data_IF_320437699639
#
_entry.id   IF_320437699639
#
_cell.length_a   1.000
_cell.length_b   1.000
_cell.length_c   1.000
_cell.angle_alpha   90.00
_cell.angle_beta   90.00
_cell.angle_gamma   90.00
#
_symmetry.space_group_name_H-M   'P 1'
#
loop_
_entity.id
_entity.type
_entity.pdbx_description
1 polymer ?
#
# COMPACT_ATOMS: atom_id res chain seq x y z
N UNK A 1 18.68 25.17 -14.00
CA UNK A 1 19.46 26.22 -14.50
C UNK A 1 19.97 27.01 -13.54
N UNK A 2 21.30 27.37 -13.33
CA UNK A 2 21.83 28.63 -12.47
C UNK A 2 21.17 29.65 -12.75
N UNK A 3 20.75 30.75 -12.04
CA UNK A 3 20.32 32.05 -12.56
C UNK A 3 21.30 32.96 -11.59
N UNK A 4 22.22 33.40 -12.49
CA UNK A 4 23.32 34.53 -12.02
C UNK A 4 23.74 35.56 -12.71
N UNK A 5 22.79 35.84 -13.79
CA UNK A 5 23.20 37.05 -14.60
C UNK A 5 21.76 37.31 -14.83
N UNK A 6 21.47 38.60 -15.59
CA UNK A 6 20.71 39.50 -15.84
C UNK A 6 19.55 39.04 -16.96
N UNK A 7 20.87 38.18 -17.83
CA UNK A 7 20.25 37.47 -19.24
C UNK A 7 19.51 35.65 -18.35
N UNK A 8 20.14 34.95 -17.62
CA UNK A 8 19.29 34.13 -16.91
C UNK A 8 18.11 34.42 -16.20
N UNK A 9 18.28 35.62 -15.85
CA UNK A 9 16.83 35.83 -15.10
C UNK A 9 16.09 36.15 -16.41
N UNK A 10 16.24 36.86 -17.36
CA UNK A 10 15.09 37.66 -18.17
C UNK A 10 14.39 35.98 -18.93
N UNK A 11 15.06 35.12 -18.63
CA UNK A 11 15.17 33.31 -19.50
C UNK A 11 14.19 32.94 -18.60
N UNK A 12 14.85 32.66 -16.95
CA UNK A 12 13.92 31.60 -16.39
C UNK A 12 12.81 32.57 -15.84
N UNK A 13 12.57 33.76 -16.00
CA UNK A 13 11.38 34.48 -15.24
C UNK A 13 10.82 35.60 -16.53
N UNK A 14 10.58 36.99 -16.28
CA UNK A 14 9.86 37.60 -17.16
C UNK A 14 11.37 38.46 -17.88
N UNK A 15 11.20 38.74 -19.49
CA UNK A 15 9.54 38.33 -20.16
C UNK A 15 9.70 36.97 -20.70
N UNK A 16 10.89 36.04 -20.74
CA UNK A 16 10.87 34.46 -21.60
C UNK A 16 10.09 33.65 -21.09
N UNK A 17 9.34 32.92 -20.23
CA UNK A 17 8.71 32.87 -19.14
C UNK A 17 7.28 32.35 -19.69
N UNK A 18 6.75 34.03 -20.33
CA UNK A 18 5.36 34.25 -20.71
C UNK A 18 5.05 33.15 -22.02
N UNK A 19 6.62 33.19 -23.06
CA UNK A 19 6.16 32.28 -24.35
C UNK A 19 6.01 31.33 -24.02
N UNK A 20 6.61 30.65 -22.58
CA UNK A 20 6.32 28.83 -22.21
C UNK A 20 5.31 28.72 -22.01
N UNK A 21 4.67 29.90 -21.18
CA UNK A 21 2.99 29.84 -20.63
C UNK A 21 1.99 29.54 -21.82
N UNK A 22 2.44 30.43 -22.76
CA UNK A 22 1.57 30.31 -24.46
C UNK A 22 1.71 29.45 -24.81
N UNK A 23 2.94 28.44 -25.19
CA UNK A 23 3.02 27.64 -25.78
C UNK A 23 1.84 26.27 -24.90
N UNK A 24 2.23 26.41 -23.50
CA UNK A 24 1.52 25.32 -22.85
C UNK A 24 0.15 25.60 -23.22
N UNK A 25 -0.23 27.31 -22.98
CA UNK A 25 -1.83 27.23 -23.37
C UNK A 25 -2.33 27.15 -25.13
N UNK A 26 -1.62 27.29 -25.96
CA UNK A 26 -2.69 26.53 -27.13
C UNK A 26 -1.70 24.81 -27.14
N UNK A 27 -1.16 24.36 -26.45
CA UNK A 27 -1.02 23.27 -26.34
C UNK A 27 -0.67 22.48 -24.51
N UNK A 28 -2.13 22.02 -23.97
CA UNK A 28 -1.62 21.60 -22.81
C UNK A 28 -0.62 20.61 -22.48
N UNK A 29 -0.54 19.52 -23.30
CA UNK A 29 0.26 18.26 -23.45
C UNK A 29 2.46 18.93 -22.76
N UNK A 30 2.22 20.12 -23.35
CA UNK A 30 3.58 21.05 -23.37
C UNK A 30 3.91 20.97 -21.73
N UNK A 31 3.13 20.63 -21.11
CA UNK A 31 3.56 21.31 -19.46
C UNK A 31 4.49 19.80 -19.06
N UNK A 32 4.53 18.91 -19.82
CA UNK A 32 5.34 17.62 -19.53
C UNK A 32 6.53 17.82 -20.15
N UNK A 33 6.85 18.54 -21.40
CA UNK A 33 8.04 19.51 -21.52
C UNK A 33 8.40 20.37 -21.53
N UNK A 34 7.91 21.19 -20.96
CA UNK A 34 7.79 22.44 -20.29
C UNK A 34 8.17 23.25 -18.69
N UNK A 35 7.99 22.41 -18.44
CA UNK A 35 7.93 22.15 -16.66
C UNK A 35 8.31 21.51 -16.05
N UNK A 36 8.03 20.99 -14.97
CA UNK A 36 8.68 20.04 -13.79
C UNK A 36 7.43 19.01 -13.56
N UNK A 37 6.47 18.86 -14.32
CA UNK A 37 5.53 17.99 -14.16
C UNK A 37 5.52 16.46 -14.59
N UNK A 38 6.70 16.31 -15.29
CA UNK A 38 6.92 14.87 -15.97
C UNK A 38 7.94 14.11 -14.64
N UNK A 39 8.36 14.84 -14.11
CA UNK A 39 9.05 14.60 -12.65
C UNK A 39 8.51 14.18 -11.64
N UNK A 40 7.52 14.73 -11.44
CA UNK A 40 6.99 15.70 -9.83
C UNK A 40 6.06 14.65 -9.76
N UNK A 41 5.70 14.25 -8.71
CA UNK A 41 4.77 13.20 -8.04
C UNK A 41 4.33 14.00 -6.48
N UNK A 42 3.01 14.35 -6.04
CA UNK A 42 2.53 14.66 -4.67
C UNK A 42 2.32 13.18 -4.22
N UNK A 43 2.87 13.21 -3.03
CA UNK A 43 2.76 12.40 -2.08
C UNK A 43 1.68 12.75 -0.95
N UNK A 44 0.17 12.18 -1.12
CA UNK A 44 -0.23 12.87 -0.50
C UNK A 44 -1.30 11.74 0.65
N UNK A 45 -1.16 12.63 1.94
CA UNK A 45 -1.70 12.09 3.02
C UNK A 45 -3.07 12.77 3.89
N UNK A 46 -3.59 11.98 4.75
CA UNK A 46 -4.65 12.70 5.76
C UNK A 46 -3.90 12.57 7.39
N UNK A 47 -2.96 11.99 7.36
CA UNK A 47 -2.16 11.01 8.34
C UNK A 47 -3.07 10.15 9.25
N UNK A 48 -4.38 9.89 8.56
CA UNK A 48 -5.05 9.07 9.50
C UNK A 48 -4.90 7.54 9.76
N UNK A 49 -3.84 6.44 8.94
CA UNK A 49 -2.92 5.92 9.22
C UNK A 49 -1.67 5.58 9.23
N UNK A 50 -0.89 6.49 10.00
CA UNK A 50 0.87 6.20 9.77
C UNK A 50 1.31 4.95 10.29
N UNK A 51 1.89 4.36 9.62
CA UNK A 51 2.71 3.26 9.86
C UNK A 51 1.34 2.49 10.51
N UNK A 52 2.39 2.03 11.78
CA UNK A 52 1.45 1.28 12.92
C UNK A 52 0.91 2.01 14.00
N UNK A 53 0.72 3.70 13.95
CA UNK A 53 0.82 4.51 15.01
C UNK A 53 -1.21 5.08 14.85
N UNK A 54 -1.57 4.44 13.34
CA UNK A 54 -2.75 5.44 13.44
C UNK A 54 -3.28 6.67 13.05
N UNK A 55 -4.36 6.96 13.39
CA UNK A 55 -4.52 8.21 13.06
C UNK A 55 -4.02 9.28 14.38
N UNK A 56 -2.86 9.92 13.86
CA UNK A 56 -2.08 10.70 14.18
C UNK A 56 -1.42 12.18 14.16
N UNK A 57 -2.95 12.23 12.59
CA UNK A 57 -2.75 13.69 11.73
C UNK A 57 -1.71 14.40 11.08
N UNK A 58 -2.06 14.93 9.88
CA UNK A 58 -1.42 15.65 9.08
C UNK A 58 0.10 16.07 9.34
N UNK A 59 -0.18 16.97 10.45
CA UNK A 59 1.42 17.66 10.75
C UNK A 59 2.36 16.38 11.64
N UNK A 60 1.57 15.17 12.07
CA UNK A 60 2.87 13.98 12.52
C UNK A 60 3.01 13.26 11.53
N UNK A 61 2.21 13.15 10.18
CA UNK A 61 2.66 12.66 9.26
C UNK A 61 3.24 12.97 8.10
N UNK A 62 3.98 14.16 8.41
CA UNK A 62 4.65 14.77 7.65
C UNK A 62 6.32 14.18 7.40
N UNK A 63 6.73 14.02 8.62
CA UNK A 63 8.29 13.12 8.64
C UNK A 63 8.41 11.82 7.66
N UNK A 64 7.01 10.94 7.84
CA UNK A 64 7.08 9.94 6.59
C UNK A 64 6.44 10.31 5.27
N UNK A 65 5.97 11.30 5.04
CA UNK A 65 5.91 11.74 3.85
C UNK A 65 7.30 12.46 3.30
N UNK A 66 7.81 12.92 4.01
CA UNK A 66 9.18 13.53 3.50
C UNK A 66 10.23 12.25 3.12
N UNK A 67 10.20 11.23 4.00
CA UNK A 67 10.83 9.94 3.69
C UNK A 67 10.76 9.65 2.88
N UNK A 68 9.27 9.32 2.47
CA UNK A 68 8.57 8.77 1.29
C UNK A 68 9.66 9.82 -0.07
N UNK A 69 9.29 10.82 0.16
CA UNK A 69 9.74 11.60 -1.07
C UNK A 69 11.28 11.52 -1.23
N UNK A 70 12.05 11.26 -0.20
CA UNK A 70 13.37 10.99 -0.47
C UNK A 70 13.51 9.84 -0.94
N UNK A 71 12.97 8.71 -0.78
CA UNK A 71 13.03 7.42 -1.05
C UNK A 71 12.76 7.71 -3.02
N UNK A 72 11.53 8.28 -3.13
CA UNK A 72 11.20 8.83 -4.47
C UNK A 72 12.75 9.43 -5.23
N UNK A 73 13.22 10.13 -5.09
CA UNK A 73 14.48 10.68 -5.38
C UNK A 73 15.84 9.82 -5.37
N UNK A 74 16.08 9.05 -4.34
CA UNK A 74 17.30 8.01 -3.90
C UNK A 74 16.84 6.96 -5.04
N UNK A 75 15.48 6.10 -5.31
CA UNK A 75 15.58 5.44 -5.95
C UNK A 75 15.35 5.16 -7.36
N UNK A 76 14.19 6.79 -7.74
CA UNK A 76 13.94 6.52 -8.93
C UNK A 76 14.05 8.03 -9.63
N UNK A 77 14.65 8.80 -8.82
CA UNK A 77 15.23 10.25 -9.44
C UNK A 77 13.75 11.17 -9.73
N UNK A 78 12.78 10.89 -8.89
CA UNK A 78 11.71 11.39 -8.61
C UNK A 78 11.30 12.39 -8.06
N UNK A 79 11.40 13.88 -8.50
CA UNK A 79 10.95 14.79 -7.59
C UNK A 79 9.53 15.12 -6.72
N UNK A 80 9.67 14.09 -6.18
CA UNK A 80 8.42 14.08 -4.68
C UNK A 80 8.61 15.25 -4.20
N UNK A 81 6.91 15.91 -3.56
CA UNK A 81 6.57 16.60 -3.00
C UNK A 81 5.58 16.01 -1.30
N UNK A 82 5.74 16.07 -0.22
CA UNK A 82 5.23 15.99 0.43
C UNK A 82 3.69 16.86 0.44
N UNK A 83 2.70 15.81 1.00
CA UNK A 83 1.65 17.27 1.09
C UNK A 83 0.63 16.37 2.10
N UNK A 84 0.38 16.87 3.37
CA UNK A 84 -0.31 16.41 4.35
C UNK A 84 -2.11 17.33 4.68
N UNK A 85 -2.83 16.84 3.95
CA UNK A 85 -4.31 17.93 4.00
C UNK A 85 -4.84 17.67 5.71
N UNK A 86 -4.93 18.76 6.23
CA UNK A 86 -5.77 18.59 7.39
C UNK A 86 -7.17 18.59 7.39
N UNK A 87 -7.99 17.51 6.40
CA UNK A 87 -9.26 17.11 6.54
C UNK A 87 -9.28 15.61 6.78
N UNK A 88 -10.50 15.06 7.22
CA UNK A 88 -10.91 14.08 6.90
C UNK A 88 -11.95 13.68 6.14
N UNK A 89 -12.40 14.67 5.75
CA UNK A 89 -13.59 14.73 4.26
C UNK A 89 -13.18 13.87 3.28
N UNK A 90 -13.78 12.77 2.69
CA UNK A 90 -13.66 11.89 1.61
C UNK A 90 -13.58 13.23 0.33
N UNK A 91 -14.61 13.79 -0.14
CA UNK A 91 -14.69 14.68 -0.92
C UNK A 91 -13.64 15.43 -0.99
N UNK A 92 -13.75 16.62 0.28
CA UNK A 92 -12.68 17.72 0.45
C UNK A 92 -11.39 16.97 -0.30
N UNK A 93 -10.92 16.08 0.21
CA UNK A 93 -9.06 15.28 -0.12
C UNK A 93 -9.62 15.24 -1.43
N UNK A 94 -10.80 14.57 -2.12
CA UNK A 94 -10.99 14.39 -3.95
C UNK A 94 -11.03 15.37 -4.22
N UNK A 95 -11.47 16.54 -4.03
CA UNK A 95 -11.35 17.89 -4.62
C UNK A 95 -9.99 18.37 -4.66
N UNK A 96 -9.40 18.28 -3.14
CA UNK A 96 -8.12 19.60 -3.05
C UNK A 96 -7.28 18.61 -4.13
N UNK A 97 -7.17 17.00 -4.27
CA UNK A 97 -6.31 16.75 -5.24
C UNK A 97 -6.53 16.98 -6.94
N UNK A 98 -7.63 16.45 -6.86
CA UNK A 98 -8.03 17.59 -8.22
C UNK A 98 -7.16 18.63 -8.89
N UNK A 99 -7.84 19.63 -7.45
CA UNK A 99 -7.36 21.22 -7.71
C UNK A 99 -5.78 21.84 -7.91
N UNK A 100 -4.96 20.23 -7.03
CA UNK A 100 -3.43 20.74 -7.22
C UNK A 100 -3.07 19.35 -8.12
N UNK A 101 -3.68 18.46 -8.81
CA UNK A 101 -2.93 18.10 -9.59
C UNK A 101 -1.92 18.36 -11.30
N UNK A 102 -2.39 19.67 -11.24
CA UNK A 102 -1.91 20.68 -12.83
C UNK A 102 -0.29 20.43 -12.66
N UNK A 103 -0.07 20.37 -11.22
CA UNK A 103 1.46 20.91 -11.02
C UNK A 103 2.39 19.21 -10.95
N UNK A 104 1.25 18.20 -11.00
CA UNK A 104 2.27 16.98 -10.82
C UNK A 104 1.98 15.59 -12.01
N UNK A 105 3.25 15.09 -12.34
CA UNK A 105 2.74 13.84 -12.78
C UNK A 105 2.01 12.65 -12.53
N UNK A 106 2.26 12.55 -11.19
CA UNK A 106 1.52 11.52 -10.82
C UNK A 106 0.83 11.80 -9.13
N UNK A 107 0.26 11.26 -8.94
CA UNK A 107 -0.30 10.90 -7.35
C UNK A 107 -0.11 9.89 -6.82
N UNK A 108 0.67 9.89 -5.78
CA UNK A 108 0.73 8.82 -4.45
C UNK A 108 0.00 8.93 -3.12
N UNK A 109 -1.15 8.20 -3.04
CA UNK A 109 -1.68 8.33 -1.99
C UNK A 109 -1.07 7.57 -1.12
N UNK A 110 -0.65 7.86 0.13
CA UNK A 110 0.00 6.87 1.46
C UNK A 110 -0.91 7.44 2.79
N UNK A 111 -0.81 6.33 3.45
CA UNK A 111 -1.32 6.46 4.78
C UNK A 111 -2.54 7.23 5.30
N UNK A 112 -3.52 6.48 4.09
CA UNK A 112 -4.59 6.65 4.82
C UNK A 112 -5.88 6.15 5.07
N UNK A 113 -6.75 6.37 5.96
CA UNK A 113 -7.19 4.66 7.05
C UNK A 113 -8.48 4.27 5.54
N UNK A 114 -8.43 2.54 5.53
CA UNK A 114 -9.99 2.34 5.56
C UNK A 114 -10.86 2.77 5.88
N UNK A 115 -11.99 2.85 5.44
CA UNK A 115 -12.37 2.01 3.59
C UNK A 115 -12.52 3.17 2.72
N UNK A 116 -12.22 4.59 3.52
CA UNK A 116 -12.02 6.15 2.86
C UNK A 116 -10.96 6.03 1.60
N UNK A 117 -9.74 5.66 1.96
CA UNK A 117 -8.56 4.91 0.90
C UNK A 117 -9.32 4.32 -0.50
N UNK A 118 -10.40 3.55 -0.47
CA UNK A 118 -10.70 2.85 -1.50
C UNK A 118 -11.93 3.74 -2.17
N UNK A 119 -12.66 4.77 -1.55
CA UNK A 119 -13.15 5.70 -2.57
C UNK A 119 -11.89 6.52 -3.31
N UNK A 120 -11.37 7.18 -1.72
CA UNK A 120 -10.75 8.07 -2.64
C UNK A 120 -9.63 8.09 -3.86
N UNK A 121 -9.20 6.87 -4.16
CA UNK A 121 -8.37 6.49 -4.94
C UNK A 121 -9.24 5.84 -6.08
N UNK A 122 -9.98 5.26 -6.08
CA UNK A 122 -11.04 5.24 -6.82
C UNK A 122 -11.72 6.04 -7.91
N UNK A 123 -12.22 7.14 -7.03
CA UNK A 123 -12.73 8.72 -7.76
C UNK A 123 -11.52 9.64 -8.34
N UNK A 124 -10.02 9.42 -7.98
CA UNK A 124 -9.03 10.06 -8.30
C UNK A 124 -8.78 9.33 -9.33
N UNK A 125 -8.30 7.63 -9.47
CA UNK A 125 -8.18 7.26 -10.52
C UNK A 125 -9.38 7.77 -12.35
N UNK A 126 -10.71 7.57 -11.61
CA UNK A 126 -11.21 8.09 -12.31
C UNK A 126 -11.32 9.36 -13.29
N UNK A 127 -10.77 10.07 -11.94
CA UNK A 127 -11.33 11.67 -12.48
C UNK A 127 -9.95 12.33 -13.05
N UNK A 128 -8.95 11.94 -12.46
CA UNK A 128 -7.49 12.38 -12.92
C UNK A 128 -7.27 11.85 -14.16
N UNK A 129 -6.49 12.54 -15.35
CA UNK A 129 -5.40 12.32 -16.42
C UNK A 129 -4.50 12.01 -16.35
N UNK A 130 -4.08 12.01 -14.78
CA UNK A 130 -2.45 11.69 -14.33
C UNK A 130 -2.58 10.24 -13.60
N UNK A 131 -1.37 8.97 -13.74
CA UNK A 131 -1.31 8.35 -12.28
C UNK A 131 -1.83 8.54 -11.20
N UNK A 132 -2.87 7.41 -10.73
CA UNK A 132 -3.10 7.70 -9.05
C UNK A 132 -2.39 6.40 -8.59
N UNK A 133 -2.22 6.26 -7.19
CA UNK A 133 -1.10 5.06 -7.00
C UNK A 133 -1.38 5.04 -5.38
N UNK A 134 -2.24 3.84 -4.77
CA UNK A 134 -1.95 3.69 -3.42
C UNK A 134 -0.85 3.00 -2.77
N UNK A 135 0.35 3.24 -2.43
CA UNK A 135 1.25 2.73 -2.00
C UNK A 135 0.85 1.25 -1.25
N UNK A 136 -0.04 1.41 -0.05
CA UNK A 136 -0.20 0.76 1.04
C UNK A 136 -1.37 -0.44 0.63
N UNK A 137 -1.89 -0.07 -0.35
CA UNK A 137 -2.86 -1.49 -1.16
C UNK A 137 -2.02 -1.98 -2.72
N UNK A 138 -1.43 -1.39 -3.34
CA UNK A 138 -1.13 -1.70 -4.80
C UNK A 138 0.36 -2.27 -4.67
N UNK A 139 1.24 -0.97 -3.64
CA UNK A 139 2.57 -1.16 -3.74
C UNK A 139 2.84 -2.67 -2.48
N UNK A 140 2.28 -2.65 -1.63
CA UNK A 140 2.18 -4.10 -0.46
C UNK A 140 1.96 -5.43 -1.48
N UNK A 141 0.93 -5.38 -2.21
CA UNK A 141 0.30 -6.49 -2.57
C UNK A 141 1.30 -6.93 -3.94
N UNK A 142 1.87 -6.06 -4.67
CA UNK A 142 2.98 -6.43 -5.63
C UNK A 142 3.98 -6.77 -5.30
N UNK A 143 4.32 -6.89 -3.83
CA UNK A 143 5.57 -7.06 -3.52
C UNK A 143 5.81 -8.41 -2.46
N UNK A 144 4.21 -8.27 -1.83
CA UNK A 144 4.48 -9.26 -1.11
C UNK A 144 3.77 -10.62 -1.67
N UNK A 145 3.03 -10.59 -3.20
CA UNK A 145 3.12 -11.28 -4.39
C UNK A 145 4.22 -11.90 -5.09
N UNK A 146 5.69 -11.16 -5.20
CA UNK A 146 6.42 -11.37 -5.44
C UNK A 146 7.27 -11.80 -4.75
N UNK A 147 7.27 -11.61 -3.61
CA UNK A 147 7.94 -12.78 -2.37
C UNK A 147 7.27 -13.79 -2.17
N UNK A 148 6.26 -14.16 -2.56
CA UNK A 148 5.13 -15.22 -2.63
C UNK A 148 5.84 -16.00 -3.58
N UNK A 149 5.81 -15.76 -4.81
CA UNK A 149 6.25 -16.63 -5.64
C UNK A 149 7.83 -17.34 -5.97
N UNK A 150 8.32 -16.33 -4.57
CA UNK A 150 9.97 -17.05 -4.89
C UNK A 150 10.20 -17.96 -3.54
N UNK A 151 9.58 -17.38 -2.29
CA UNK A 151 8.99 -19.11 -1.13
C UNK A 151 8.89 -19.62 -1.48
N UNK A 152 7.38 -20.05 -2.29
CA UNK A 152 7.08 -21.11 -3.23
C UNK A 152 7.91 -21.79 -4.49
N UNK A 153 8.81 -21.12 -4.95
CA UNK A 153 9.64 -21.95 -5.58
C UNK A 153 10.71 -22.83 -4.85
N UNK A 154 11.13 -21.68 -3.83
CA UNK A 154 12.34 -22.48 -2.18
C UNK A 154 11.63 -23.72 -1.78
N UNK A 155 10.04 -23.73 -1.49
CA UNK A 155 9.75 -24.86 -0.72
C UNK A 155 8.98 -25.72 -1.29
N UNK A 156 9.38 -26.12 -3.11
CA UNK A 156 8.77 -26.48 -3.77
C UNK A 156 6.89 -26.79 -3.37
N UNK A 157 6.56 -25.73 -3.58
CA UNK A 157 4.67 -26.13 -3.27
C UNK A 157 4.61 -24.97 -4.77
N UNK A 158 3.06 -25.61 -5.35
CA UNK A 158 2.02 -25.28 -6.24
C UNK A 158 0.91 -24.20 -5.87
N UNK A 159 1.58 -23.53 -6.39
CA UNK A 159 0.27 -21.94 -6.17
C UNK A 159 -1.19 -22.71 -5.89
N UNK A 160 -1.53 -23.35 -6.55
CA UNK A 160 -3.06 -24.37 -6.40
C UNK A 160 -3.42 -24.88 -5.69
N UNK A 161 -2.01 -25.79 -4.80
CA UNK A 161 -2.62 -26.29 -3.82
C UNK A 161 -2.41 -25.94 -2.20
N UNK A 162 -1.84 -24.93 -1.83
CA UNK A 162 -1.91 -24.18 -0.99
C UNK A 162 -2.72 -23.83 0.19
N UNK A 163 -2.68 -23.57 1.08
CA UNK A 163 -3.63 -22.69 2.14
C UNK A 163 -2.74 -21.12 2.59
N UNK A 164 -3.75 -20.28 2.35
CA UNK A 164 -3.16 -19.04 2.74
C UNK A 164 -3.98 -18.47 3.60
N UNK A 165 -3.46 -18.17 4.72
CA UNK A 165 -3.92 -17.26 5.86
C UNK A 165 -3.71 -16.01 5.41
N UNK A 166 -4.40 -14.97 5.32
CA UNK A 166 -4.25 -13.43 5.48
C UNK A 166 -4.72 -12.46 6.78
N UNK A 167 -4.01 -12.11 7.74
CA UNK A 167 -4.47 -11.72 8.98
C UNK A 167 -4.35 -9.82 8.48
N UNK A 168 -5.97 -9.24 8.36
CA UNK A 168 -5.62 -8.15 8.18
C UNK A 168 -6.54 -7.81 6.84
N UNK A 169 -8.41 -7.39 7.15
CA UNK A 169 -8.93 -7.32 5.61
C UNK A 169 -9.04 -5.22 5.88
N UNK A 170 -8.25 -5.00 5.79
CA UNK A 170 -7.94 -3.06 5.47
C UNK A 170 -7.65 -3.46 3.80
N UNK A 171 -6.82 -1.85 3.78
CA UNK A 171 -6.14 -1.84 2.27
C UNK A 171 -5.41 -2.80 2.26
N UNK A 172 -4.54 -2.71 2.59
CA UNK A 172 -3.01 -3.65 2.28
C UNK A 172 -3.92 -5.12 1.97
N UNK A 173 -4.61 -5.87 3.30
CA UNK A 173 -5.05 -6.93 2.97
C UNK A 173 -5.81 -7.56 1.99
N UNK A 174 -6.69 -6.92 1.94
CA UNK A 174 -7.61 -6.58 0.45
C UNK A 174 -6.79 -6.66 -0.77
N UNK A 175 -5.47 -6.04 -1.10
CA UNK A 175 -5.24 -5.57 -2.11
C UNK A 175 -4.06 -6.98 -2.40
N UNK A 176 -3.23 -7.20 -1.38
CA UNK A 176 -2.96 -9.01 -1.10
C UNK A 176 -3.60 -10.22 -1.55
N UNK A 177 -4.42 -10.20 -1.27
CA UNK A 177 -5.58 -11.28 -1.01
C UNK A 177 -5.45 -11.26 -2.84
N UNK A 178 -6.72 -10.06 -3.22
CA UNK A 178 -6.71 -10.00 -4.98
C UNK A 178 -6.11 -10.89 -5.60
N UNK A 179 -4.29 -10.08 -5.36
CA UNK A 179 -3.36 -10.22 -6.43
C UNK A 179 -3.37 -11.61 -6.10
N UNK A 180 -2.79 -12.47 -4.68
CA UNK A 180 -2.42 -13.80 -4.32
C UNK A 180 -3.64 -14.82 -5.48
N UNK A 181 -5.10 -14.33 -5.01
CA UNK A 181 -5.62 -15.17 -6.15
C UNK A 181 -5.59 -15.13 -7.45
N UNK A 182 -5.38 -13.99 -8.02
CA UNK A 182 -4.96 -13.74 -9.25
C UNK A 182 -4.14 -14.45 -9.99
N UNK A 183 -2.88 -15.23 -8.55
CA UNK A 183 -1.94 -15.86 -8.94
C UNK A 183 -2.50 -17.00 -9.15
N UNK A 184 -3.19 -17.67 -8.43
CA UNK A 184 -3.87 -18.97 -8.83
C UNK A 184 -4.29 -19.56 -7.64
N UNK A 185 -4.09 -19.29 -6.59
CA UNK A 185 -4.58 -19.81 -4.84
C UNK A 185 -5.79 -20.42 -5.11
N UNK A 186 -6.02 -20.71 -4.69
CA UNK A 186 -7.75 -21.71 -4.53
C UNK A 186 -8.33 -21.85 -2.82
N UNK A 187 -7.20 -21.75 -1.88
CA UNK A 187 -7.93 -21.71 -0.72
C UNK A 187 -7.36 -20.24 0.02
N UNK A 188 -7.47 -19.23 0.14
CA UNK A 188 -7.59 -18.04 0.78
C UNK A 188 -8.43 -17.72 1.58
N UNK A 189 -7.79 -17.53 2.98
CA UNK A 189 -8.55 -17.17 4.19
C UNK A 189 -7.90 -15.93 4.73
N UNK A 190 -9.04 -14.93 5.02
CA UNK A 190 -8.85 -13.34 5.52
C UNK A 190 -9.87 -13.57 6.73
N UNK A 191 -8.73 -12.87 7.92
CA UNK A 191 -9.35 -12.68 9.00
C UNK A 191 -9.19 -11.24 9.32
N UNK A 192 -10.22 -10.77 10.33
CA UNK A 192 -10.23 -9.87 11.25
C UNK A 192 -9.72 -9.46 12.59
N UNK A 193 -10.03 -8.48 13.54
CA UNK A 193 -10.03 -8.88 14.81
C UNK A 193 -11.02 -9.75 16.05
N UNK A 194 -12.05 -10.21 14.59
CA UNK A 194 -13.32 -11.19 15.35
C UNK A 194 -13.03 -12.36 14.78
N UNK A 195 -12.00 -12.93 13.76
CA UNK A 195 -11.59 -13.90 13.05
C UNK A 195 -11.91 -14.27 11.89
N UNK A 196 -12.30 -15.65 11.43
CA UNK A 196 -12.44 -15.94 9.68
C UNK A 196 -13.38 -14.78 9.27
N UNK A 197 -13.45 -14.65 8.56
CA UNK A 197 -14.04 -13.75 7.78
C UNK A 197 -15.12 -14.86 6.48
N UNK A 198 -16.17 -14.98 6.73
CA UNK A 198 -17.46 -15.40 5.84
C UNK A 198 -18.49 -15.09 6.04
N UNK A 199 -19.35 -15.70 4.67
CA UNK A 199 -21.18 -15.04 4.65
C UNK A 199 -22.18 -15.29 5.78
N UNK A 200 -21.79 -16.20 6.77
CA UNK A 200 -22.57 -16.06 8.01
C UNK A 200 -22.59 -14.86 8.74
N UNK A 201 -21.24 -14.37 8.43
CA UNK A 201 -20.93 -12.60 9.51
C UNK A 201 -22.28 -11.57 8.99
N UNK A 202 -22.23 -11.43 10.22
CA UNK A 202 -23.37 -9.81 10.03
C UNK A 202 -22.60 -8.47 10.40
N UNK A 203 -21.77 -8.41 10.75
CA UNK A 203 -20.32 -7.47 11.13
C UNK A 203 -19.59 -7.20 9.56
N UNK A 204 -20.42 -6.87 8.62
CA UNK A 204 -19.25 -7.20 7.08
C UNK A 204 -19.44 -5.64 6.49
N UNK A 205 -18.52 -5.01 6.54
CA UNK A 205 -18.22 -3.51 5.70
C UNK A 205 -18.00 -3.89 4.08
N UNK A 206 -18.28 -3.05 2.86
CA UNK A 206 -17.81 -3.08 1.73
C UNK A 206 -16.48 -4.36 1.57
N UNK A 207 -15.32 -3.82 2.19
CA UNK A 207 -14.16 -4.71 2.07
C UNK A 207 -14.06 -6.08 2.33
N UNK A 208 -15.00 -6.19 3.94
CA UNK A 208 -14.72 -7.60 4.41
C UNK A 208 -15.80 -8.34 4.03
N UNK A 209 -17.21 -7.71 3.18
CA UNK A 209 -18.08 -8.53 1.97
C UNK A 209 -17.39 -8.94 0.95
N UNK A 210 -16.66 -8.73 0.34
CA UNK A 210 -16.03 -9.10 -1.13
C UNK A 210 -14.75 -10.12 -0.24
N UNK A 211 -14.27 -10.05 0.63
CA UNK A 211 -13.81 -11.93 1.35
C UNK A 211 -14.20 -12.64 1.41
N UNK A 212 -15.76 -12.30 2.08
CA UNK A 212 -16.63 -13.06 2.75
C UNK A 212 -16.99 -13.74 1.45
N UNK A 213 -17.84 -13.44 0.04
CA UNK A 213 -17.87 -13.76 -1.16
C UNK A 213 -17.11 -14.55 -1.77
N UNK A 214 -15.54 -14.06 -2.00
CA UNK A 214 -14.31 -14.20 -2.88
C UNK A 214 -13.05 -14.86 -2.39
N UNK A 215 -13.37 -15.35 -0.53
CA UNK A 215 -12.44 -16.12 -0.34
C UNK A 215 -12.77 -17.19 0.24
N UNK A 216 -11.88 -18.10 1.09
CA UNK A 216 -12.40 -18.62 2.30
C UNK A 216 -13.60 -20.06 1.68
N UNK A 217 -12.96 -20.44 0.76
CA UNK A 217 -14.03 -21.93 -0.07
C UNK A 217 -14.97 -22.51 0.50
N UNK A 218 -14.33 -22.99 2.37
CA UNK A 218 -15.03 -24.16 3.04
C UNK A 218 -16.09 -23.36 3.86
N UNK A 219 -15.85 -22.08 4.00
CA UNK A 219 -16.40 -21.28 5.23
C UNK A 219 -16.17 -21.55 6.31
N UNK A 220 -14.94 -21.78 6.83
CA UNK A 220 -14.28 -21.80 8.03
C UNK A 220 -14.41 -20.53 8.94
N UNK A 221 -14.98 -21.31 9.90
CA UNK A 221 -15.07 -20.22 10.92
C UNK A 221 -14.37 -20.42 12.04
N UNK A 222 -13.99 -19.19 13.20
CA UNK A 222 -13.03 -19.23 14.37
C UNK A 222 -12.18 -18.16 14.43
N UNK A 223 -11.36 -18.20 15.62
CA UNK A 223 -10.06 -16.96 15.55
C UNK A 223 -8.91 -17.53 14.53
N UNK A 224 -8.24 -16.67 14.23
CA UNK A 224 -6.71 -16.25 13.28
C UNK A 224 -6.16 -17.77 13.94
N UNK A 225 -5.72 -18.32 14.90
CA UNK A 225 -5.43 -19.38 15.76
C UNK A 225 -5.98 -20.65 15.05
N UNK A 226 -7.48 -20.39 14.97
CA UNK A 226 -7.72 -21.98 14.63
C UNK A 226 -7.69 -22.61 12.97
N UNK A 227 -8.01 -21.09 12.27
CA UNK A 227 -7.83 -20.93 11.03
C UNK A 227 -6.26 -21.09 10.37
N UNK A 228 -5.10 -20.87 11.15
CA UNK A 228 -4.18 -21.12 10.57
C UNK A 228 -3.61 -22.31 10.79
N UNK A 229 -3.77 -23.21 11.45
CA UNK A 229 -3.66 -24.83 11.93
C UNK A 229 -3.67 -24.77 10.24
N UNK A 230 -2.63 -25.47 9.81
CA UNK A 230 -2.36 -26.64 8.40
C UNK A 230 -2.50 -25.74 7.00
N UNK A 231 -2.60 -24.21 7.58
CA UNK A 231 -1.75 -23.35 6.79
C UNK A 231 -0.67 -23.81 5.73
N UNK A 232 -0.14 -23.08 4.82
CA UNK A 232 1.05 -22.92 4.29
C UNK A 232 1.96 -21.50 4.10
N UNK A 233 0.82 -20.47 3.82
CA UNK A 233 1.20 -19.51 3.93
C UNK A 233 0.57 -18.22 5.23
N UNK A 234 1.29 -17.74 5.90
CA UNK A 234 0.46 -16.55 6.87
C UNK A 234 0.71 -15.10 6.09
N UNK A 235 0.07 -14.27 6.01
CA UNK A 235 0.37 -13.08 5.49
C UNK A 235 -0.31 -12.25 6.36
N UNK A 236 0.88 -11.27 7.29
CA UNK A 236 0.11 -10.01 8.52
C UNK A 236 0.39 -8.67 8.17
N UNK A 237 -0.98 -8.22 7.70
CA UNK A 237 -0.73 -6.79 7.39
C UNK A 237 -1.83 -5.94 8.42
N UNK A 238 -1.70 -6.25 9.64
CA UNK A 238 -2.57 -6.05 11.13
C UNK A 238 -2.24 -5.32 11.83
N UNK A 239 -1.89 -5.81 13.29
CA UNK A 239 -1.70 -6.00 14.49
C UNK A 239 -0.61 -6.81 14.96
N UNK A 240 0.68 -6.03 15.65
CA UNK A 240 1.63 -6.91 16.25
C UNK A 240 1.19 -7.55 17.14
N UNK A 241 2.22 -9.30 17.33
CA UNK A 241 2.29 -9.83 17.96
C UNK A 241 0.76 -10.76 18.40
N UNK A 242 -0.07 -11.01 16.75
CA UNK A 242 -0.99 -11.75 16.94
C UNK A 242 -1.13 -13.77 16.98
N UNK A 243 0.11 -14.03 16.54
CA UNK A 243 0.55 -15.39 16.39
C UNK A 243 1.57 -15.32 17.49
N UNK A 244 1.99 -16.63 17.35
CA UNK A 244 3.24 -16.70 18.29
C UNK A 244 3.81 -18.12 17.47
N UNK A 245 5.00 -18.31 18.33
CA UNK A 245 5.59 -19.81 18.13
C UNK A 245 4.92 -20.78 17.71
N UNK A 246 3.62 -21.08 18.64
CA UNK A 246 3.28 -22.09 18.66
C UNK A 246 1.88 -22.43 17.94
N UNK A 247 1.26 -21.47 17.30
CA UNK A 247 0.69 -21.13 16.09
C UNK A 247 1.28 -21.69 14.40
N UNK A 248 2.69 -20.88 14.39
CA UNK A 248 3.48 -21.52 13.78
C UNK A 248 3.50 -22.62 13.62
N UNK A 249 4.01 -23.50 14.28
CA UNK A 249 4.26 -24.68 14.74
C UNK A 249 3.22 -26.07 14.34
N UNK A 250 1.72 -25.39 14.45
CA UNK A 250 0.53 -25.85 13.92
C UNK A 250 0.68 -25.82 12.15
N UNK A 251 1.46 -24.83 11.56
CA UNK A 251 1.31 -24.86 9.90
C UNK A 251 1.08 -26.07 9.28
N UNK A 252 1.40 -25.77 8.22
CA UNK A 252 1.89 -26.89 7.57
C UNK A 252 3.45 -26.67 7.01
N UNK A 253 3.80 -28.53 6.99
CA UNK A 253 4.81 -28.27 6.31
C UNK A 253 5.91 -26.97 5.57
N UNK A 254 7.00 -26.97 5.88
CA UNK A 254 7.79 -25.68 5.33
C UNK A 254 7.40 -24.56 5.94
N UNK A 255 6.19 -24.06 6.32
CA UNK A 255 6.03 -22.83 6.92
C UNK A 255 6.35 -21.49 6.19
N UNK A 256 5.85 -21.07 5.48
CA UNK A 256 5.82 -19.16 4.67
C UNK A 256 5.16 -18.25 5.53
N UNK A 257 5.86 -17.66 6.67
CA UNK A 257 5.62 -16.54 7.38
C UNK A 257 5.90 -15.04 6.66
N UNK A 258 5.07 -14.17 6.47
CA UNK A 258 5.37 -12.95 5.86
C UNK A 258 4.32 -12.15 7.40
N UNK A 259 5.31 -11.10 7.88
CA UNK A 259 5.04 -10.39 9.40
C UNK A 259 5.34 -8.88 8.35
N UNK A 260 4.50 -8.33 8.17
CA UNK A 260 4.66 -6.88 7.55
C UNK A 260 3.74 -5.66 8.21
N UNK A 261 3.37 -6.16 9.52
CA UNK A 261 3.13 -4.79 10.52
C UNK A 261 4.27 -4.40 10.84
N UNK A 262 4.58 -3.02 10.67
CA UNK A 262 5.63 -1.87 11.18
C UNK A 262 4.62 -0.82 12.75
N UNK A 263 5.76 -0.81 13.38
CA UNK A 263 6.85 -1.11 13.55
C UNK A 263 7.20 -2.18 14.06
N UNK A 264 6.28 -3.00 14.74
CA UNK A 264 6.40 -4.53 15.44
C UNK A 264 5.27 -5.17 14.73
N UNK A 265 5.67 -6.56 14.04
CA UNK A 265 5.32 -7.52 13.73
C UNK A 265 4.15 -8.47 14.10
N UNK A 266 3.46 -9.25 13.28
CA UNK A 266 2.55 -10.21 13.94
C UNK A 266 3.15 -11.01 14.50
N UNK A 267 4.38 -11.75 14.58
CA UNK A 267 5.18 -12.22 15.36
C UNK A 267 6.58 -12.15 14.94
N UNK A 268 7.40 -11.72 16.31
CA UNK A 268 8.67 -11.43 16.03
C UNK A 268 9.45 -12.59 14.75
N UNK A 269 10.88 -11.85 14.08
CA UNK A 269 11.30 -12.49 13.89
C UNK A 269 12.09 -13.82 14.48
N UNK A 270 12.74 -13.59 15.60
CA UNK A 270 13.02 -14.17 16.83
C UNK A 270 12.59 -15.48 16.57
N UNK A 271 10.96 -15.16 17.47
CA UNK A 271 10.53 -16.26 17.24
C UNK A 271 9.93 -17.20 16.35
N UNK A 272 9.69 -16.91 14.96
CA UNK A 272 9.41 -17.32 13.84
C UNK A 272 10.42 -18.18 13.37
N UNK A 273 11.75 -17.42 12.69
CA UNK A 273 12.76 -18.32 12.36
C UNK A 273 13.07 -19.70 12.66
N UNK A 274 12.85 -20.10 14.26
CA UNK A 274 13.44 -21.05 14.16
C UNK A 274 12.34 -22.06 13.56
N UNK A 275 11.29 -22.09 13.18
CA UNK A 275 9.83 -22.48 13.06
C UNK A 275 9.51 -22.56 11.84
N UNK A 276 10.11 -21.46 11.11
CA UNK A 276 9.39 -21.20 9.47
C UNK A 276 10.66 -21.79 8.37
N UNK A 277 10.53 -22.02 7.24
CA UNK A 277 10.98 -22.45 6.00
C UNK A 277 11.24 -20.94 5.15
N UNK A 278 10.09 -20.19 5.73
CA UNK A 278 10.43 -18.69 5.08
C UNK A 278 9.92 -17.83 5.82
N UNK A 279 10.69 -16.48 5.78
CA UNK A 279 9.95 -15.40 7.07
C UNK A 279 10.68 -14.40 5.97
N UNK A 280 9.37 -13.33 6.15
CA UNK A 280 9.71 -11.96 5.71
C UNK A 280 8.86 -11.09 6.81
N UNK A 281 9.36 -9.59 6.41
CA UNK A 281 9.14 -8.58 7.46
C UNK A 281 8.92 -7.50 6.45
N UNK A 282 8.39 -6.43 7.64
CA UNK A 282 8.16 -4.85 6.81
C UNK A 282 9.92 -3.83 7.50
N UNK A 283 10.15 -4.74 8.26
CA UNK A 283 11.56 -4.27 8.66
C UNK A 283 13.07 -4.14 8.07
N UNK A 284 13.38 -3.09 7.83
CA UNK A 284 15.10 -3.01 6.85
C UNK A 284 15.66 -3.81 8.04
N UNK A 285 15.74 -3.67 9.00
CA UNK A 285 17.11 -4.66 9.78
C UNK A 285 16.94 -5.83 9.91
N UNK A 286 15.71 -6.29 9.68
CA UNK A 286 16.04 -8.40 8.64
C UNK A 286 16.39 -8.59 7.65
N UNK A 287 16.49 -9.61 7.34
CA UNK A 287 16.44 -10.36 5.89
C UNK A 287 15.35 -10.27 5.20
#
# INVERSE_FOLDING_TARGET
MPVKTRDDLSMAYTPGVARICMDIYEDPEDAYKLTIKGNTVAVISDGTAVLGLGDIGPKAAMPVMEGKAMLFKEFANIDAWPICLDTTDTEEIIQTVKAIAPGFGAINLEDISAPRCFEIEHRLREELDIPVFHDDQHGTAVVTTAALINALKFVDKKVEDIKVVVSGAGAAGTACSKMILQLGVKNLIGCDSKGAIHPKRNDLNSSKRWFADSTNPNHNSGTLKDVIAGADVFVGVSAPNVINQEDVKCMGKDPIVFAMSNPDPEISPDEALPVVAVMATGRSDYP
#
